data_IF_856784627702
#
_entry.id   IF_856784627702
#
_cell.length_a   1.000
_cell.length_b   1.000
_cell.length_c   1.000
_cell.angle_alpha   90.00
_cell.angle_beta   90.00
_cell.angle_gamma   90.00
#
_symmetry.space_group_name_H-M   'P 1'
#
loop_
_entity.id
_entity.type
_entity.pdbx_description
1 polymer ?
#
# COMPACT_ATOMS: atom_id res chain seq x y z
N UNK A 1 -4.00 -10.72 12.48
CA UNK A 1 -3.41 -9.26 12.97
C UNK A 1 -3.67 -7.66 11.71
N UNK A 2 -3.58 -6.89 12.20
CA UNK A 2 -4.23 -5.54 11.54
C UNK A 2 -3.12 -4.91 10.30
N UNK A 3 -2.14 -5.23 11.02
CA UNK A 3 -0.98 -4.85 10.09
C UNK A 3 -0.94 -6.24 8.09
N UNK A 4 -0.95 -7.62 8.81
CA UNK A 4 -0.90 -8.46 7.85
C UNK A 4 -2.03 -7.89 6.99
N UNK A 5 -3.44 -7.56 7.64
CA UNK A 5 -4.88 -7.33 6.37
C UNK A 5 -4.54 -6.07 5.88
N UNK A 6 -3.90 -4.80 6.54
CA UNK A 6 -3.50 -3.42 5.53
C UNK A 6 -2.65 -4.24 4.44
N UNK A 7 -1.50 -5.10 4.59
CA UNK A 7 -0.50 -5.03 3.82
C UNK A 7 -1.23 -6.09 2.45
N UNK A 8 -1.90 -7.55 2.83
CA UNK A 8 -2.26 -7.76 2.16
C UNK A 8 -3.50 -6.89 1.02
N UNK A 9 -3.79 -6.11 1.84
CA UNK A 9 -5.27 -4.86 0.93
C UNK A 9 -4.42 -4.03 -0.41
N UNK A 10 -3.03 -3.57 0.45
CA UNK A 10 -2.46 -3.09 -0.45
C UNK A 10 -1.65 -3.46 -1.54
N UNK A 11 -1.32 -4.84 -1.07
CA UNK A 11 -0.63 -5.58 -2.38
C UNK A 11 -1.18 -6.15 -3.40
N UNK A 12 -2.98 -6.28 -2.75
CA UNK A 12 -4.10 -6.73 -4.08
C UNK A 12 -4.08 -5.21 -5.04
N UNK A 13 -3.97 -4.32 -4.25
CA UNK A 13 -4.62 -3.14 -5.46
C UNK A 13 -3.03 -2.61 -6.16
N UNK A 14 -1.86 -2.88 -5.64
CA UNK A 14 -0.63 -2.65 -6.51
C UNK A 14 -0.08 -3.74 -7.40
N UNK A 15 -0.66 -4.91 -7.07
CA UNK A 15 -0.11 -6.42 -7.54
C UNK A 15 -0.26 -5.93 -9.29
N UNK A 16 -1.30 -5.32 -9.69
CA UNK A 16 -1.69 -5.52 -11.13
C UNK A 16 -0.24 -4.80 -12.22
N UNK A 17 -0.12 -3.99 -11.40
CA UNK A 17 1.17 -3.13 -11.53
C UNK A 17 2.24 -3.72 -12.20
N UNK A 18 2.89 -4.60 -10.65
CA UNK A 18 3.92 -5.05 -10.78
C UNK A 18 4.45 -6.01 -11.73
N UNK A 19 2.74 -7.21 -12.02
CA UNK A 19 2.46 -7.96 -12.97
C UNK A 19 2.79 -7.47 -14.54
N UNK A 20 2.10 -6.30 -14.95
CA UNK A 20 1.98 -5.95 -16.15
C UNK A 20 3.44 -5.38 -16.56
N UNK A 21 4.52 -4.78 -15.60
CA UNK A 21 5.94 -4.42 -15.42
C UNK A 21 5.80 -3.00 -15.49
N UNK A 22 4.69 -2.41 -14.87
CA UNK A 22 5.26 -0.66 -14.74
C UNK A 22 6.06 -0.57 -13.76
N UNK A 23 5.41 -1.46 -12.78
CA UNK A 23 6.69 -1.18 -11.14
C UNK A 23 7.38 -2.58 -11.38
N UNK A 24 9.13 -2.53 -10.63
CA UNK A 24 9.91 -3.20 -10.42
C UNK A 24 9.37 -4.22 -9.49
N UNK A 25 9.72 -5.38 -8.97
CA UNK A 25 9.67 -6.40 -7.49
C UNK A 25 9.48 -5.40 -6.75
N UNK A 26 11.19 -4.49 -6.58
CA UNK A 26 11.42 -3.91 -5.42
C UNK A 26 10.77 -2.92 -5.22
N UNK A 27 10.56 -1.95 -6.38
CA UNK A 27 9.39 -1.00 -6.18
C UNK A 27 7.77 -0.88 -5.62
N UNK A 28 7.17 -2.54 -6.05
CA UNK A 28 6.26 -2.77 -5.58
C UNK A 28 6.46 -3.03 -4.00
N UNK A 29 7.40 -4.02 -3.19
CA UNK A 29 7.86 -3.87 -2.19
C UNK A 29 7.78 -2.58 -1.07
N UNK A 30 8.44 -1.85 -1.37
CA UNK A 30 8.66 -0.55 -0.95
C UNK A 30 7.64 0.19 -0.96
N UNK A 31 6.41 0.14 -1.98
CA UNK A 31 5.44 0.88 -2.11
C UNK A 31 4.30 0.39 -1.23
N UNK A 32 4.35 -0.91 -0.94
CA UNK A 32 3.86 -1.67 0.07
C UNK A 32 4.09 -1.33 1.18
N UNK A 33 5.00 -1.66 1.15
CA UNK A 33 5.94 -1.17 2.87
C UNK A 33 5.54 0.12 3.34
N UNK A 34 5.27 0.86 2.34
CA UNK A 34 5.14 2.47 2.99
C UNK A 34 3.72 3.55 3.11
N UNK A 35 2.84 2.24 2.31
CA UNK A 35 1.80 2.56 2.10
C UNK A 35 1.28 1.76 3.44
N UNK A 36 1.76 0.89 3.96
CA UNK A 36 1.46 0.01 5.46
C UNK A 36 1.60 1.05 6.23
N UNK A 37 3.10 1.30 6.43
CA UNK A 37 3.56 2.44 7.43
C UNK A 37 2.43 3.10 7.88
N UNK A 38 1.91 4.15 7.02
CA UNK A 38 1.92 5.06 6.45
C UNK A 38 0.31 4.58 7.13
N UNK A 39 -0.55 4.05 6.63
CA UNK A 39 -2.08 3.25 7.12
C UNK A 39 -1.95 3.25 8.72
N UNK A 40 -1.20 2.32 9.09
CA UNK A 40 -0.92 2.21 10.76
C UNK A 40 -0.59 3.24 11.34
N UNK A 41 0.28 4.02 10.95
CA UNK A 41 0.45 5.26 12.06
C UNK A 41 -0.74 6.21 12.17
N UNK A 42 -1.83 6.25 11.16
CA UNK A 42 -2.80 6.74 10.96
C UNK A 42 -3.67 6.22 11.95
N UNK A 43 -4.02 4.54 12.72
CA UNK A 43 -4.70 4.02 12.81
C UNK A 43 -3.94 2.84 14.10
N UNK A 44 -3.42 3.32 14.84
CA UNK A 44 -2.42 3.11 15.94
C UNK A 44 -3.03 2.15 16.94
N UNK A 45 -4.40 2.87 17.06
CA UNK A 45 -5.44 2.28 18.44
C UNK A 45 -6.71 1.37 17.61
N UNK A 46 -6.73 1.22 16.78
CA UNK A 46 -7.76 0.35 15.87
C UNK A 46 -7.22 -1.22 16.38
N UNK A 47 -8.13 -1.68 16.47
CA UNK A 47 -8.57 -2.81 16.89
C UNK A 47 -8.48 -4.43 15.37
N UNK A 48 -9.14 -3.15 14.54
CA UNK A 48 -9.56 -4.38 13.67
C UNK A 48 -9.36 -3.46 12.24
N UNK A 49 -9.61 -4.33 11.67
CA UNK A 49 -9.61 -3.94 10.02
C UNK A 49 -10.35 -3.02 9.36
N UNK A 50 -11.45 -3.38 10.31
CA UNK A 50 -12.87 -2.21 9.41
C UNK A 50 -12.92 -0.53 9.05
N UNK A 51 -11.77 -0.12 8.98
CA UNK A 51 -11.23 0.87 8.92
C UNK A 51 -11.05 1.30 6.78
N UNK A 52 -10.40 -0.29 6.77
CA UNK A 52 -10.06 -0.68 5.41
C UNK A 52 -11.35 -0.42 4.13
N UNK A 53 -12.99 -0.79 4.71
CA UNK A 53 -13.71 -0.36 4.54
C UNK A 53 -14.37 0.97 4.07
N UNK A 54 -14.08 1.18 4.96
CA UNK A 54 -14.57 2.81 4.95
C UNK A 54 -13.39 3.69 4.39
N UNK A 55 -12.21 3.79 4.63
CA UNK A 55 -11.01 4.69 3.61
C UNK A 55 -10.49 3.36 2.64
N UNK A 56 -10.96 2.52 2.11
CA UNK A 56 -10.45 1.43 0.90
C UNK A 56 -10.01 2.65 0.04
N UNK A 57 -10.73 3.43 -0.51
CA UNK A 57 -10.06 4.78 -1.27
C UNK A 57 -9.14 5.51 -1.60
N UNK A 58 -9.28 5.65 0.17
CA UNK A 58 -8.22 6.49 0.34
C UNK A 58 -6.79 6.11 0.68
N UNK A 59 -6.73 4.71 0.94
CA UNK A 59 -5.36 4.14 1.03
C UNK A 59 -4.78 3.59 -0.40
N UNK A 60 -6.09 3.37 -1.45
CA UNK A 60 -5.60 3.21 -2.65
C UNK A 60 -5.00 4.13 -2.91
N UNK A 61 -5.08 5.60 -3.08
CA UNK A 61 -4.46 6.50 -3.39
C UNK A 61 -3.38 6.93 -3.01
N UNK A 62 -2.90 6.43 -1.56
CA UNK A 62 -2.26 6.91 -1.05
C UNK A 62 -0.74 5.56 -1.79
N UNK A 63 -1.53 4.48 -2.16
CA UNK A 63 -0.71 3.49 -2.48
C UNK A 63 -0.47 4.29 -3.71
N UNK A 64 -0.91 4.16 -4.53
CA UNK A 64 -0.52 5.05 -5.92
C UNK A 64 0.33 6.06 -5.83
N UNK A 65 0.37 6.56 -4.75
CA UNK A 65 1.12 8.16 -4.88
C UNK A 65 2.62 7.49 -4.25
N UNK A 66 2.89 6.61 -3.65
CA UNK A 66 3.96 5.70 -3.66
C UNK A 66 4.71 4.94 -4.06
N UNK A 67 3.65 4.12 -5.30
CA UNK A 67 4.21 3.52 -6.62
C UNK A 67 4.77 4.65 -7.79
N UNK A 68 3.87 5.93 -7.12
CA UNK A 68 4.93 6.81 -8.36
C UNK A 68 6.50 7.52 -7.50
N UNK A 69 6.76 7.50 -6.47
CA UNK A 69 7.70 8.12 -5.91
C UNK A 69 8.58 6.60 -6.20
N UNK A 70 8.49 5.81 -6.17
CA UNK A 70 9.02 4.45 -6.18
C UNK A 70 9.76 4.65 -7.75
N UNK A 71 8.68 5.47 -8.81
CA UNK A 71 9.33 5.28 -10.18
C UNK A 71 9.97 6.19 -10.20
N UNK A 72 9.84 7.62 -9.62
CA UNK A 72 10.97 9.03 -9.72
C UNK A 72 12.20 8.87 -8.57
N UNK A 73 12.05 7.91 -7.71
CA UNK A 73 13.32 7.75 -7.24
C UNK A 73 14.14 6.47 -7.20
N UNK A 74 13.52 5.31 -7.74
CA UNK A 74 14.50 3.88 -8.19
C UNK A 74 14.43 4.30 -9.56
N UNK A 75 15.83 4.35 -9.67
CA UNK A 75 16.48 3.99 -10.85
C UNK A 75 16.66 2.88 -11.60
#
# INVERSE_FOLDING_TARGET
MIFGQVKAYVKEHIRPLCKSGVISVDQYRWAVDKTTEKVMKYHPKDKNANFLIKEGDKIKKLAEQYVETAQHTTK
#
